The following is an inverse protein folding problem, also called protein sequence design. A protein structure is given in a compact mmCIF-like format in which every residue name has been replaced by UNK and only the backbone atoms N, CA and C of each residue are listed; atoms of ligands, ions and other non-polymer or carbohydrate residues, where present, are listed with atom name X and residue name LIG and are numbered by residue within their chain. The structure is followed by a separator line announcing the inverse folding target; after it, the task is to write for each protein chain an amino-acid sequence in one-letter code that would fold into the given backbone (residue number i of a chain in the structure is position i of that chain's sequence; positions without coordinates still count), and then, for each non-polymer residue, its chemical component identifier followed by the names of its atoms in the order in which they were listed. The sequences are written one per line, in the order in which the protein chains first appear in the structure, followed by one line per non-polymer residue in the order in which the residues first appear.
data_IF_486475682418
#
_entry.id   IF_486475682418
#
_cell.length_a   1.000
_cell.length_b   1.000
_cell.length_c   1.000
_cell.angle_alpha   90.00
_cell.angle_beta   90.00
_cell.angle_gamma   90.00
#
_symmetry.space_group_name_H-M   'P 1'
#
loop_
_entity.id
_entity.type
_entity.pdbx_description
1 polymer ?
#
# COMPACT_ATOMS: atom_id res chain seq x y z
N UNK A 1 -25.26 -1.01 -3.56
CA UNK A 1 -24.63 0.31 -4.86
C UNK A 1 -23.48 1.38 -3.89
N UNK A 2 -23.00 1.12 -3.43
CA UNK A 2 -21.64 2.37 -3.12
C UNK A 2 -21.84 3.20 -3.72
N UNK A 3 -22.58 4.66 -3.69
CA UNK A 3 -22.60 5.28 -4.41
C UNK A 3 -20.08 5.99 -4.42
N UNK A 4 -20.08 6.21 -5.33
CA UNK A 4 -18.58 6.41 -5.42
C UNK A 4 -18.47 7.89 -4.46
N UNK A 5 -18.76 8.27 -3.53
CA UNK A 5 -18.52 9.17 -2.35
C UNK A 5 -16.82 8.92 -1.66
N UNK A 6 -16.52 10.31 -1.73
CA UNK A 6 -15.81 10.14 -1.00
C UNK A 6 -16.11 10.49 0.32
N UNK A 7 -15.56 9.94 0.96
CA UNK A 7 -15.60 10.07 2.57
C UNK A 7 -15.01 10.42 3.29
N UNK A 8 -14.36 10.51 4.50
CA UNK A 8 -12.95 10.60 5.21
C UNK A 8 -12.17 9.70 4.28
N UNK A 9 -10.89 10.68 3.87
CA UNK A 9 -9.98 9.87 3.08
C UNK A 9 -8.86 9.41 3.77
N UNK A 10 -8.32 8.52 3.46
CA UNK A 10 -6.95 7.85 3.93
C UNK A 10 -5.91 7.88 2.98
N UNK A 11 -4.41 7.90 3.84
CA UNK A 11 -3.42 8.18 2.56
C UNK A 11 -2.34 7.01 3.61
N UNK A 12 -2.04 6.06 3.09
CA UNK A 12 -0.92 4.95 2.96
C UNK A 12 0.20 5.03 2.61
N UNK A 13 1.23 6.12 3.49
CA UNK A 13 2.85 6.60 3.44
C UNK A 13 3.46 5.19 3.47
N UNK A 14 4.13 4.65 2.56
CA UNK A 14 5.43 3.72 2.53
C UNK A 14 6.67 4.34 3.22
N UNK A 15 6.72 4.29 4.43
CA UNK A 15 8.41 4.57 4.90
C UNK A 15 9.62 3.84 4.51
N UNK A 16 9.75 2.68 4.08
CA UNK A 16 10.57 1.90 3.59
C UNK A 16 10.81 2.26 2.04
N UNK A 17 9.84 3.17 1.34
CA UNK A 17 9.88 3.38 0.20
C UNK A 17 10.86 5.03 0.15
N UNK A 18 10.36 5.83 1.28
CA UNK A 18 11.24 7.03 1.48
C UNK A 18 12.92 7.02 2.23
N UNK A 19 12.89 5.52 2.87
CA UNK A 19 13.94 5.55 3.42
C UNK A 19 14.96 4.63 2.01
N UNK A 20 14.60 4.31 1.58
CA UNK A 20 15.01 3.71 -0.23
C UNK A 20 15.45 5.12 -0.84
N UNK A 21 14.29 6.13 -1.12
CA UNK A 21 14.67 7.21 -1.63
C UNK A 21 15.93 8.02 -0.80
N UNK A 22 16.30 8.06 0.18
CA UNK A 22 17.31 8.56 0.81
C UNK A 22 18.56 7.92 0.92
N UNK A 23 18.77 6.79 0.29
CA UNK A 23 19.44 5.25 0.69
C UNK A 23 19.89 5.05 1.77
N UNK A 24 18.97 5.35 2.89
CA UNK A 24 19.07 4.85 4.28
C UNK A 24 18.47 3.39 4.23
N UNK A 25 18.09 2.10 3.56
CA UNK A 25 17.97 1.58 3.72
C UNK A 25 18.84 0.64 2.51
N UNK A 26 18.97 -1.14 2.98
CA UNK A 26 19.73 -2.03 2.32
C UNK A 26 18.66 -3.45 2.77
N UNK A 27 19.53 -4.32 1.54
CA UNK A 27 19.12 -5.99 2.03
C UNK A 27 19.97 -6.44 2.52
N UNK A 28 19.53 -7.46 3.69
CA UNK A 28 20.36 -7.96 4.46
C UNK A 28 20.45 -9.31 4.03
N UNK A 29 21.24 -10.39 4.85
CA UNK A 29 21.21 -11.59 4.50
C UNK A 29 19.57 -11.97 4.34
N UNK A 30 19.35 -12.67 2.91
CA UNK A 30 18.55 -13.19 2.56
C UNK A 30 19.06 -14.48 2.78
N UNK A 31 18.21 -15.00 3.95
CA UNK A 31 18.11 -16.66 3.86
C UNK A 31 16.96 -17.13 3.59
N UNK A 32 17.17 -18.57 3.02
CA UNK A 32 16.54 -19.57 2.26
C UNK A 32 17.93 -20.00 0.93
N UNK A 33 17.97 -21.43 0.88
CA UNK A 33 19.39 -21.73 0.32
C UNK A 33 18.88 -21.55 -1.50
N UNK A 34 17.58 -21.31 -1.35
CA UNK A 34 17.41 -20.76 -3.28
C UNK A 34 16.62 -19.56 -3.64
N UNK A 35 16.63 -17.93 -3.10
CA UNK A 35 16.08 -17.10 -3.38
C UNK A 35 15.97 -16.23 -4.57
N UNK A 36 15.17 -16.67 -5.40
CA UNK A 36 15.01 -15.55 -6.49
C UNK A 36 13.94 -14.72 -6.61
N UNK A 37 13.11 -14.06 -5.31
CA UNK A 37 12.50 -13.46 -5.17
C UNK A 37 13.25 -11.68 -5.31
N UNK A 38 14.09 -11.46 -5.84
CA UNK A 38 15.13 -10.64 -6.11
C UNK A 38 16.58 -11.37 -5.82
N UNK A 39 17.15 -12.00 -6.94
CA UNK A 39 18.27 -12.81 -6.94
C UNK A 39 19.04 -11.72 -6.48
N UNK A 40 19.38 -10.54 -6.90
CA UNK A 40 20.25 -9.66 -6.38
C UNK A 40 19.15 -8.52 -5.72
N UNK A 41 20.30 -7.86 -5.14
CA UNK A 41 19.67 -6.53 -4.02
C UNK A 41 19.27 -5.68 -4.32
N UNK A 42 19.25 -5.27 -6.28
CA UNK A 42 18.10 -4.37 -6.69
C UNK A 42 17.09 -4.66 -7.08
N UNK A 43 16.95 -5.86 -7.14
CA UNK A 43 15.30 -6.36 -7.83
C UNK A 43 14.92 -6.77 -6.19
N UNK A 44 15.37 -6.81 -4.78
CA UNK A 44 14.67 -6.91 -4.06
C UNK A 44 14.11 -5.38 -3.23
N UNK A 45 15.50 -4.63 -3.72
CA UNK A 45 14.92 -3.11 -3.09
C UNK A 45 13.65 -2.34 -3.98
N UNK A 46 13.59 -2.98 -5.29
CA UNK A 46 12.29 -2.61 -6.60
C UNK A 46 11.33 -3.15 -6.03
N UNK A 47 11.23 -4.01 -4.84
CA UNK A 47 10.21 -4.35 -4.25
C UNK A 47 9.19 -3.25 -3.29
N UNK A 48 9.81 -2.45 -2.92
CA UNK A 48 9.51 -0.70 -2.48
C UNK A 48 9.07 -0.01 -3.16
N UNK A 49 9.08 -0.26 -4.89
CA UNK A 49 8.69 1.38 -5.35
C UNK A 49 7.24 1.47 -5.76
N UNK A 50 6.36 0.87 -5.16
CA UNK A 50 4.68 0.91 -5.16
C UNK A 50 4.51 0.80 -6.52
N UNK A 51 4.96 -0.13 -7.48
CA UNK A 51 5.45 -0.75 -8.76
C UNK A 51 4.49 -2.31 -8.69
N UNK A 52 3.36 -2.56 -8.79
CA UNK A 52 3.08 -3.88 -8.80
C UNK A 52 3.08 -4.45 -10.35
N UNK A 53 3.54 -4.13 -11.36
CA UNK A 53 3.61 -4.50 -12.56
C UNK A 53 5.06 -5.01 -12.54
N UNK A 54 5.91 -4.73 -11.67
CA UNK A 54 7.28 -5.25 -11.76
C UNK A 54 7.86 -6.65 -10.71
N UNK A 55 6.87 -7.59 -11.10
CA UNK A 55 6.24 -8.69 -10.41
C UNK A 55 7.94 -9.34 -10.59
N UNK A 56 8.05 -10.06 -9.40
CA UNK A 56 9.08 -10.60 -8.44
C UNK A 56 8.67 -12.55 -8.85
N UNK A 57 9.23 -13.08 -9.22
CA UNK A 57 9.22 -14.53 -9.17
C UNK A 57 10.23 -15.59 -8.18
N UNK A 58 9.55 -16.12 -6.47
CA UNK A 58 10.62 -16.43 -6.24
C UNK A 58 11.21 -18.40 -6.88
N UNK A 59 11.87 -18.59 -5.83
CA UNK A 59 12.24 -20.25 -6.67
C UNK A 59 11.74 -20.96 -6.75
N UNK A 60 12.04 -22.24 -7.80
CA UNK A 60 11.11 -23.37 -7.45
C UNK A 60 11.60 -24.29 -5.90
N UNK A 61 10.57 -23.87 -5.09
CA UNK A 61 10.89 -24.85 -4.00
C UNK A 61 9.82 -26.27 -3.86
N UNK A 62 11.30 -27.33 -4.20
CA UNK A 62 10.89 -28.75 -4.09
C UNK A 62 10.72 -29.59 -2.25
N UNK A 63 10.79 -28.47 -1.67
CA UNK A 63 10.76 -28.57 0.03
C UNK A 63 10.57 -27.44 0.96
N UNK A 64 9.44 -27.03 0.80
CA UNK A 64 9.18 -26.69 2.07
C UNK A 64 9.83 -25.40 2.92
N UNK A 65 10.35 -24.65 1.85
CA UNK A 65 11.82 -23.67 2.14
C UNK A 65 11.26 -22.35 2.54
N UNK A 66 11.05 -21.85 3.92
CA UNK A 66 10.79 -20.12 4.21
C UNK A 66 11.37 -19.42 3.16
N UNK A 67 10.84 -18.57 2.46
CA UNK A 67 11.15 -17.10 1.96
C UNK A 67 11.20 -15.84 3.05
N UNK A 68 12.61 -15.67 3.41
CA UNK A 68 12.46 -14.14 3.93
C UNK A 68 13.28 -12.88 3.13
N UNK A 69 12.55 -11.90 3.07
CA UNK A 69 13.18 -10.46 2.42
C UNK A 69 13.48 -9.67 3.87
N UNK A 70 14.64 -9.38 3.98
CA UNK A 70 14.99 -8.34 4.64
C UNK A 70 15.38 -7.20 4.55
N UNK A 71 14.68 -6.10 5.07
CA UNK A 71 15.47 -4.97 4.70
C UNK A 71 15.97 -4.51 6.10
N UNK A 72 17.54 -4.14 5.76
CA UNK A 72 18.35 -3.16 6.82
C UNK A 72 17.96 -1.91 6.62
N UNK A 73 17.33 -0.99 8.35
CA UNK A 73 17.47 0.17 7.79
C UNK A 73 18.83 0.93 8.73
N UNK A 74 18.83 2.12 8.28
CA UNK A 74 20.26 2.52 9.21
C UNK A 74 19.70 3.01 10.47
N UNK A 75 18.61 3.17 11.12
CA UNK A 75 18.14 3.08 12.36
C UNK A 75 16.65 2.24 12.61
N UNK A 76 16.17 2.07 13.58
CA UNK A 76 15.08 1.57 14.30
C UNK A 76 13.92 1.54 13.30
N UNK A 77 13.16 0.65 12.96
CA UNK A 77 12.22 0.78 12.01
C UNK A 77 11.22 1.91 12.99
N UNK A 78 10.68 1.77 14.29
CA UNK A 78 9.94 2.41 15.12
C UNK A 78 10.63 4.22 15.23
N UNK A 79 11.78 4.60 14.98
CA UNK A 79 12.03 5.86 14.84
C UNK A 79 11.56 6.46 13.10
N UNK A 80 11.15 5.72 12.61
CA UNK A 80 10.38 6.47 11.11
C UNK A 80 8.43 6.08 11.45
N UNK A 81 7.98 5.06 11.94
CA UNK A 81 7.22 4.69 12.29
C UNK A 81 6.33 5.31 13.34
N UNK A 82 4.83 5.49 13.43
CA UNK A 82 4.35 5.74 14.67
C UNK A 82 3.56 4.85 15.13
N UNK A 83 3.44 4.61 16.31
CA UNK A 83 2.70 3.19 16.80
C UNK A 83 1.36 2.99 16.57
N UNK A 84 0.73 3.83 16.09
CA UNK A 84 -0.86 3.98 16.45
C UNK A 84 -1.57 3.83 15.22
N UNK A 85 -0.91 3.84 13.76
CA UNK A 85 -1.29 4.24 12.51
C UNK A 85 -0.37 3.00 12.03
N UNK A 86 -0.20 2.20 11.73
CA UNK A 86 0.66 1.02 10.95
C UNK A 86 -0.17 0.85 9.78
N UNK A 87 0.52 0.22 8.68
CA UNK A 87 0.15 -0.58 8.07
C UNK A 87 1.43 -1.46 7.12
N UNK A 88 0.42 -2.26 6.35
CA UNK A 88 1.25 -3.05 5.46
C UNK A 88 -0.02 -3.31 4.40
N UNK A 89 1.00 -3.65 3.40
CA UNK A 89 0.39 -3.78 1.92
C UNK A 89 1.47 -4.74 0.75
N UNK A 90 0.70 -5.57 0.79
CA UNK A 90 1.04 -6.50 -0.44
C UNK A 90 0.51 -6.56 -1.92
N UNK A 91 1.52 -6.14 -3.09
CA UNK A 91 0.62 -6.02 -3.99
C UNK A 91 1.02 -6.89 -5.08
N UNK A 92 0.15 -7.06 -6.31
CA UNK A 92 0.21 -8.39 -7.30
C UNK A 92 1.14 -9.44 -6.51
N UNK A 93 0.74 -10.17 -5.72
CA UNK A 93 1.17 -11.77 -5.52
C UNK A 93 -0.17 -12.66 -5.52
N UNK A 94 0.55 -14.06 -5.78
CA UNK A 94 -0.04 -15.16 -6.06
C UNK A 94 -0.22 -16.31 -5.08
N UNK A 95 -0.23 -15.52 -3.17
CA UNK A 95 -0.26 -16.44 -2.09
C UNK A 95 -1.42 -17.22 -2.07
N UNK A 96 -2.64 -17.24 -2.78
CA UNK A 96 -3.89 -18.57 -2.44
C UNK A 96 -3.30 -19.41 -3.68
N UNK A 97 -2.98 -19.23 -4.57
CA UNK A 97 -2.63 -20.60 -5.76
C UNK A 97 -1.39 -21.17 -4.91
N UNK A 98 -0.21 -20.57 -4.72
CA UNK A 98 1.12 -20.89 -4.25
C UNK A 98 0.87 -21.50 -2.47
N UNK A 99 -0.70 -21.52 -1.84
CA UNK A 99 -0.87 -21.73 -0.30
C UNK A 99 0.05 -21.59 0.43
N UNK A 100 0.61 -19.70 0.48
CA UNK A 100 1.29 -19.48 1.00
C UNK A 100 0.82 -18.78 2.15
N UNK A 101 1.44 -18.38 3.04
CA UNK A 101 1.66 -17.79 4.56
C UNK A 101 2.52 -16.85 4.44
N UNK A 102 2.17 -15.15 4.98
CA UNK A 102 3.40 -14.26 5.12
C UNK A 102 3.28 -13.71 6.41
N UNK A 103 4.19 -13.16 6.90
CA UNK A 103 3.92 -12.59 7.93
C UNK A 103 4.84 -10.72 7.88
N UNK A 104 4.80 -9.68 8.96
CA UNK A 104 5.56 -8.81 8.56
C UNK A 104 6.44 -9.27 10.15
N UNK A 105 7.39 -9.34 10.27
CA UNK A 105 8.55 -9.01 11.52
C UNK A 105 9.91 -8.17 11.31
N UNK A 106 10.21 -8.30 12.70
CA UNK A 106 11.51 -7.56 12.91
C UNK A 106 12.35 -8.75 13.48
N UNK A 107 13.43 -8.63 13.80
CA UNK A 107 14.97 -9.46 14.65
C UNK A 107 14.40 -9.34 15.52
N UNK A 108 13.66 -10.73 16.46
CA UNK A 108 13.02 -10.64 17.92
C UNK A 108 11.60 -10.58 18.25
N UNK A 109 11.04 -9.71 17.12
CA UNK A 109 9.66 -10.08 17.63
C UNK A 109 8.76 -9.63 16.55
N UNK A 110 7.45 -8.98 16.15
CA UNK A 110 6.27 -8.94 15.12
C UNK A 110 6.45 -7.43 15.06
N UNK A 111 6.02 -6.81 13.92
CA UNK A 111 5.83 -5.95 13.76
C UNK A 111 4.11 -5.34 13.92
N UNK A 112 3.53 -6.66 13.56
CA UNK A 112 2.05 -6.85 13.56
C UNK A 112 1.87 -8.00 14.15
N UNK A 113 1.45 -7.65 15.46
CA UNK A 113 1.09 -8.55 16.91
C UNK A 113 -0.14 -9.29 16.39
N UNK A 114 -0.82 -10.51 17.05
CA UNK A 114 -2.25 -10.82 16.85
C UNK A 114 -3.43 -10.08 17.46
N UNK A 115 -3.24 -9.20 17.98
CA UNK A 115 -4.10 -8.05 19.12
C UNK A 115 -3.92 -6.61 18.03
N UNK A 116 -3.34 -6.85 16.77
CA UNK A 116 -3.21 -5.10 16.44
C UNK A 116 -4.70 -5.71 15.58
N UNK A 117 -5.19 -4.53 16.46
CA UNK A 117 -6.63 -4.27 15.77
C UNK A 117 -6.71 -3.12 14.63
N UNK A 118 -7.26 -3.35 13.48
CA UNK A 118 -7.24 -2.55 12.56
C UNK A 118 -8.02 -3.85 11.05
N UNK A 119 -7.78 -2.41 10.34
CA UNK A 119 -8.87 -3.05 9.11
C UNK A 119 -7.62 -4.11 8.03
N UNK A 120 -8.61 -5.29 7.36
CA UNK A 120 -7.83 -6.50 6.96
C UNK A 120 -8.40 -6.73 5.79
N UNK A 121 -7.68 -6.74 4.25
CA UNK A 121 -8.33 -6.79 3.15
C UNK A 121 -7.60 -8.01 2.68
N UNK A 122 -8.07 -9.21 1.89
CA UNK A 122 -7.94 -10.45 1.24
C UNK A 122 -6.18 -10.91 2.24
N UNK A 123 -6.92 -10.99 3.72
CA UNK A 123 -6.11 -11.34 4.46
C UNK A 123 -6.39 -11.91 5.93
N UNK A 124 -6.46 -12.92 6.01
CA UNK A 124 -7.01 -13.81 7.39
C UNK A 124 -5.72 -13.94 8.64
N UNK A 125 -5.93 -13.77 9.68
CA UNK A 125 -4.74 -14.46 10.65
C UNK A 125 -5.04 -16.16 10.19
N UNK A 126 -3.57 -16.74 10.20
CA UNK A 126 -3.54 -18.44 9.97
C UNK A 126 -4.06 -19.18 11.70
N UNK A 127 -5.57 -19.71 11.33
CA UNK A 127 -5.60 -20.72 13.04
C UNK A 127 -5.03 -21.23 13.03
N UNK A 128 -3.82 -21.86 12.62
CA UNK A 128 -2.60 -23.20 13.16
C UNK A 128 -1.73 -22.15 13.17
N UNK A 129 -1.22 -21.30 13.28
CA UNK A 129 0.11 -20.43 12.97
C UNK A 129 -0.11 -19.19 14.06
N UNK A 130 0.63 -19.11 15.34
CA UNK A 130 0.14 -17.53 15.58
C UNK A 130 1.57 -16.91 15.00
N UNK A 131 0.85 -15.35 14.38
CA UNK A 131 1.05 -14.33 13.62
C UNK A 131 1.41 -14.31 12.13
N UNK A 132 1.03 -15.60 11.83
CA UNK A 132 0.63 -15.72 10.33
C UNK A 132 -0.36 -15.79 9.31
N UNK A 133 -0.41 -14.60 8.18
CA UNK A 133 -1.77 -14.86 7.98
C UNK A 133 -1.53 -15.33 6.38
N UNK A 134 -2.91 -15.74 5.71
CA UNK A 134 -3.11 -16.44 4.61
C UNK A 134 -4.31 -15.31 3.76
N UNK A 135 -3.54 -15.47 2.42
CA UNK A 135 -4.90 -15.26 1.49
C UNK A 135 -5.70 -15.60 1.01
N UNK A 136 -7.05 -15.04 0.67
CA UNK A 136 -8.12 -15.89 0.74
C UNK A 136 -7.88 -15.42 -0.94
N UNK A 137 -7.44 -14.96 -1.84
CA UNK A 137 -7.47 -14.44 -2.89
C UNK A 137 -5.59 -14.24 -3.75
N UNK A 138 -5.71 -14.30 -5.20
CA UNK A 138 -4.57 -13.63 -5.30
C UNK A 138 -4.57 -12.43 -5.93
N UNK A 139 -3.92 -11.65 -5.83
CA UNK A 139 -3.72 -9.83 -5.79
C UNK A 139 -2.90 -9.56 -5.24
N UNK A 140 -4.17 -8.89 -4.25
CA UNK A 140 -3.32 -7.96 -3.31
C UNK A 140 -4.02 -8.21 -1.58
N UNK A 141 -3.05 -7.95 -0.74
CA UNK A 141 -3.43 -7.59 0.49
C UNK A 141 -2.89 -6.64 1.28
N UNK A 142 -3.92 -6.25 2.46
CA UNK A 142 -3.58 -4.95 3.14
C UNK A 142 -3.99 -5.07 4.51
N UNK A 143 -3.34 -4.91 5.55
CA UNK A 143 -3.53 -4.80 6.38
C UNK A 143 -3.18 -3.34 7.75
N UNK A 144 -3.98 -2.90 8.64
CA UNK A 144 -3.42 -1.86 9.10
C UNK A 144 -3.54 -2.32 10.72
N UNK A 145 -2.58 -1.65 11.73
CA UNK A 145 -3.04 -1.77 13.25
C UNK A 145 -3.06 -0.46 13.64
N UNK A 146 -4.00 -0.39 15.04
CA UNK A 146 -3.53 1.09 15.77
C UNK A 146 -2.63 0.16 16.70
N UNK A 147 -1.26 -0.46 16.95
CA UNK A 147 -0.38 -0.55 17.34
C UNK A 147 0.54 -1.48 16.60
N UNK A 148 1.77 -1.22 16.35
CA UNK A 148 2.89 -1.42 15.53
C UNK A 148 3.68 -1.62 16.91
N UNK A 149 4.71 -3.14 17.28
CA UNK A 149 5.19 -3.06 18.12
C UNK A 149 6.51 -1.83 18.60
N UNK A 150 6.45 -2.15 19.82
CA UNK A 150 7.67 -1.35 20.88
C UNK A 150 8.84 -2.35 20.50
N UNK A 151 9.54 -2.36 19.66
CA UNK A 151 10.72 -2.79 19.56
C UNK A 151 11.60 -2.09 19.23
N UNK A 152 12.05 -0.84 19.48
CA UNK A 152 12.62 0.24 19.70
C UNK A 152 14.16 0.41 19.42
N UNK A 153 14.75 -0.64 18.80
CA UNK A 153 16.27 -1.49 18.78
C UNK A 153 16.56 -2.09 17.65
N UNK A 154 15.40 -2.44 16.61
CA UNK A 154 15.62 -3.37 15.35
C UNK A 154 15.47 -2.78 14.45
N UNK A 155 16.90 -2.76 13.68
CA UNK A 155 17.46 -1.77 12.19
C UNK A 155 16.98 -3.02 11.09
N UNK A 156 16.04 -4.09 11.38
CA UNK A 156 15.79 -5.13 10.37
C UNK A 156 14.30 -5.41 10.46
N UNK A 157 13.43 -5.19 8.84
CA UNK A 157 11.89 -5.42 9.12
C UNK A 157 12.38 -6.62 7.48
N UNK A 158 11.45 -7.64 8.23
CA UNK A 158 11.78 -8.48 7.69
C UNK A 158 9.77 -9.17 6.60
N UNK A 159 10.13 -9.06 5.36
CA UNK A 159 8.82 -9.83 5.20
C UNK A 159 8.92 -11.46 4.97
N UNK A 160 8.32 -12.31 5.46
CA UNK A 160 8.38 -13.72 5.69
C UNK A 160 7.44 -14.40 5.51
N UNK A 161 7.56 -15.60 4.20
CA UNK A 161 6.65 -16.21 3.33
C UNK A 161 6.72 -17.68 3.89
N UNK A 162 5.90 -18.31 3.90
CA UNK A 162 6.04 -19.67 4.19
C UNK A 162 5.00 -20.90 3.70
N UNK A 163 5.16 -22.09 3.44
CA UNK A 163 4.15 -22.39 2.54
C UNK A 163 2.89 -22.97 3.96
N UNK A 164 1.45 -22.99 3.44
CA UNK A 164 0.26 -22.95 3.80
C UNK A 164 0.16 -24.64 4.70
N UNK A 165 0.76 -25.68 3.69
CA UNK A 165 0.37 -26.81 4.14
C UNK A 165 0.46 -27.59 5.43
N UNK A 166 -0.72 -27.89 5.43
CA UNK A 166 -0.82 -28.47 6.81
C UNK A 166 -0.30 -29.91 7.17
N UNK A 167 0.28 -30.52 6.08
CA UNK A 167 0.68 -32.19 6.07
C UNK A 167 1.93 -32.12 5.20
N UNK A 168 3.45 -31.52 5.67
CA UNK A 168 4.67 -32.23 5.12
C UNK A 168 5.10 -31.45 4.31
N UNK A 169 5.12 -29.67 4.13
CA UNK A 169 6.03 -28.94 4.01
C UNK A 169 6.39 -28.65 2.59
N UNK A 170 5.36 -28.73 1.54
CA UNK A 170 5.70 -28.77 0.00
C UNK A 170 4.36 -27.45 -0.42
N UNK A 171 5.41 -26.27 -0.98
CA UNK A 171 4.39 -25.54 -1.39
C UNK A 171 3.51 -26.15 -2.70
N UNK A 172 2.50 -25.80 -3.26
CA UNK A 172 1.96 -25.77 -4.12
C UNK A 172 3.27 -25.61 -5.45
N UNK A 173 3.00 -26.81 -6.12
CA UNK A 173 3.85 -26.45 -7.71
C UNK A 173 4.15 -25.36 -8.26
N UNK A 174 3.36 -24.08 -7.51
CA UNK A 174 3.53 -22.64 -8.30
C UNK A 174 4.46 -22.14 -7.53
N UNK A 175 5.39 -21.66 -8.18
CA UNK A 175 6.52 -20.76 -7.61
C UNK A 175 5.55 -19.18 -7.15
N UNK A 176 6.10 -19.07 -5.91
CA UNK A 176 5.76 -17.15 -5.27
C UNK A 176 5.89 -16.24 -6.32
N UNK A 177 5.20 -15.73 -6.56
CA UNK A 177 5.20 -13.95 -7.12
C UNK A 177 4.72 -12.75 -5.71
N UNK A 178 5.16 -12.01 -6.25
CA UNK A 178 5.21 -11.14 -5.05
C UNK A 178 5.32 -9.37 -6.29
N UNK A 179 4.40 -8.41 -6.71
CA UNK A 179 4.80 -7.28 -7.08
C UNK A 179 5.21 -6.23 -6.14
N UNK A 180 5.15 -5.85 -5.22
CA UNK A 180 5.22 -4.86 -4.33
C UNK A 180 5.32 -5.25 -3.10
N UNK A 181 5.94 -4.39 -1.69
CA UNK A 181 5.80 -4.52 -0.65
C UNK A 181 5.73 -3.30 -0.28
N UNK A 182 4.80 -2.81 0.99
CA UNK A 182 4.87 -1.32 1.41
C UNK A 182 4.52 -1.64 2.90
N UNK A 183 5.17 -0.38 3.60
CA UNK A 183 5.07 -0.51 5.11
C UNK A 183 5.36 0.72 5.34
N UNK A 184 4.73 0.91 6.53
CA UNK A 184 4.48 2.80 7.03
C UNK A 184 3.51 2.87 7.58
N UNK A 185 3.02 4.17 7.69
CA UNK A 185 1.67 4.50 8.38
C UNK A 185 0.92 5.22 7.60
N UNK A 186 -0.53 5.00 8.37
CA UNK A 186 -1.41 5.91 7.37
C UNK A 186 -2.20 7.02 8.14
N UNK A 187 -2.62 7.95 7.09
CA UNK A 187 -2.68 9.08 7.72
C UNK A 187 -4.59 9.48 7.48
N UNK A 188 -5.85 9.99 8.35
CA UNK A 188 -6.83 9.91 8.04
C UNK A 188 -7.11 11.50 8.50
N UNK A 189 -7.69 11.74 7.08
CA UNK A 189 -8.03 13.35 7.36
C UNK A 189 -9.12 13.50 8.64
N UNK A 190 -8.86 14.34 9.33
CA UNK A 190 -10.08 15.31 10.60
C UNK A 190 -11.27 15.02 9.86
N UNK A 191 -11.31 14.93 8.68
CA UNK A 191 -13.12 14.76 8.45
C UNK A 191 -13.06 14.51 6.74
N UNK A 192 -14.43 14.75 6.01
CA UNK A 192 -14.39 14.47 4.63
C UNK A 192 -14.50 15.44 4.19
N UNK A 193 -13.56 15.89 2.50
CA UNK A 193 -13.50 17.35 2.02
C UNK A 193 -14.73 17.89 1.98
N UNK A 194 -14.97 18.81 1.34
CA UNK A 194 -16.19 19.89 1.07
C UNK A 194 -16.98 18.99 0.32
N UNK A 195 -18.39 19.46 -0.19
CA UNK A 195 -19.22 19.01 -0.89
C UNK A 195 -19.12 18.86 -2.54
N UNK A 196 -18.36 20.13 -2.68
CA UNK A 196 -17.66 20.28 -3.97
C UNK A 196 -16.63 19.32 -4.47
N UNK A 197 -16.90 18.18 -4.49
CA UNK A 197 -15.60 17.07 -4.84
C UNK A 197 -15.82 16.68 -6.12
N UNK A 198 -14.51 17.22 -7.17
CA UNK A 198 -14.76 16.40 -8.36
C UNK A 198 -13.74 15.42 -8.86
N UNK A 199 -14.39 13.76 -8.83
CA UNK A 199 -13.92 12.99 -9.28
C UNK A 199 -13.71 13.00 -11.03
N UNK A 200 -12.61 13.08 -11.41
CA UNK A 200 -12.66 12.80 -13.07
C UNK A 200 -11.89 12.23 -13.57
N UNK A 201 -11.80 11.22 -14.56
CA UNK A 201 -11.33 10.36 -15.67
C UNK A 201 -10.77 10.66 -16.81
N UNK A 202 -9.39 10.74 -16.46
CA UNK A 202 -8.81 11.38 -17.84
C UNK A 202 -8.69 10.17 -19.02
N UNK A 203 -7.94 10.60 -20.20
CA UNK A 203 -8.31 9.58 -21.44
C UNK A 203 -6.95 10.64 -22.32
N UNK A 204 -6.19 11.14 -21.75
CA UNK A 204 -5.21 11.30 -22.79
C UNK A 204 -4.45 10.43 -23.43
N UNK A 205 -4.55 8.88 -23.11
CA UNK A 205 -3.64 8.41 -23.98
C UNK A 205 -4.77 7.76 -25.72
N UNK A 206 -5.93 8.71 -25.45
CA UNK A 206 -7.03 8.57 -26.92
C UNK A 206 -6.89 10.04 -27.61
N UNK A 207 -6.12 9.77 -29.09
CA UNK A 207 -6.32 10.35 -29.85
C UNK A 207 -7.40 10.33 -31.01
N UNK A 208 -7.92 11.23 -31.26
CA UNK A 208 -9.03 11.31 -32.46
C UNK A 208 -8.21 12.18 -33.63
N UNK A 209 -8.27 11.73 -35.09
CA UNK A 209 -7.85 12.28 -36.14
C UNK A 209 -9.37 12.39 -36.80
N UNK A 210 -9.52 13.43 -37.36
CA UNK A 210 -11.20 13.30 -38.05
C UNK A 210 -10.36 13.34 -39.76
N UNK A 211 -10.33 12.85 -40.60
CA UNK A 211 -9.79 12.66 -42.22
C UNK A 211 -10.58 13.80 -42.47
N UNK A 212 -10.50 13.65 -44.14
CA UNK A 212 -10.79 14.70 -44.51
C UNK A 212 -12.06 14.37 -45.69
N UNK A 213 -12.19 12.99 -45.75
CA UNK A 213 -13.57 11.90 -45.93
C UNK A 213 -14.26 12.25 -44.54
N UNK A 214 -14.03 12.89 -43.89
CA UNK A 214 -15.35 12.89 -42.38
C UNK A 214 -15.11 11.13 -41.80
N UNK A 215 -14.01 10.33 -41.91
CA UNK A 215 -13.88 8.97 -41.42
C UNK A 215 -13.10 9.96 -39.80
N UNK A 216 -13.08 8.93 -38.83
CA UNK A 216 -12.33 9.38 -37.21
C UNK A 216 -11.49 8.50 -37.55
N UNK A 217 -10.36 8.76 -37.22
CA UNK A 217 -9.27 7.66 -36.97
C UNK A 217 -8.85 7.68 -35.18
N UNK A 218 -8.81 6.47 -34.70
CA UNK A 218 -8.95 6.85 -33.02
C UNK A 218 -7.36 5.84 -32.93
N UNK A 219 -6.27 6.42 -31.87
CA UNK A 219 -5.11 5.99 -31.77
C UNK A 219 -4.96 5.59 -30.11
N UNK A 220 -4.80 4.55 -29.86
CA UNK A 220 -5.04 4.54 -28.49
C UNK A 220 -3.56 3.98 -27.60
N UNK A 221 -2.87 4.89 -27.22
CA UNK A 221 -2.36 4.62 -26.36
C UNK A 221 -1.87 3.94 -25.06
N UNK A 222 -3.43 4.45 -24.33
CA UNK A 222 -3.27 3.70 -22.83
C UNK A 222 -4.66 4.20 -22.68
N UNK A 223 -5.81 3.06 -21.95
CA UNK A 223 -6.91 3.68 -21.45
C UNK A 223 -7.32 3.19 -20.20
N UNK A 224 -6.57 2.32 -20.22
CA UNK A 224 -6.36 1.53 -18.28
C UNK A 224 -5.57 1.19 -17.27
N UNK A 225 -5.43 0.98 -16.50
CA UNK A 225 -4.28 0.99 -15.69
C UNK A 225 -3.70 -0.22 -16.45
N UNK A 226 -2.26 -0.44 -16.13
CA UNK A 226 -1.43 -1.64 -16.60
C UNK A 226 -1.81 -2.35 -15.72
N UNK A 227 -1.66 -3.85 -16.39
CA UNK A 227 -2.58 -5.26 -15.59
C UNK A 227 -0.90 -5.70 -14.26
N UNK A 228 -1.60 -5.92 -13.39
CA UNK A 228 -0.36 -6.53 -12.30
C UNK A 228 -0.37 -8.02 -12.50
N UNK A 229 0.77 -8.20 -13.69
CA UNK A 229 0.89 -9.86 -13.68
C UNK A 229 0.02 -10.41 -15.10
N UNK A 230 -1.08 -11.44 -14.31
CA UNK A 230 -2.18 -11.75 -14.72
C UNK A 230 -3.36 -11.22 -14.67
N UNK A 231 -3.58 -10.35 -13.32
CA UNK A 231 -4.83 -9.76 -13.22
C UNK A 231 -4.90 -8.48 -13.41
N UNK A 232 -5.75 -7.56 -13.61
CA UNK A 232 -5.70 -5.95 -13.64
C UNK A 232 -5.32 -5.23 -12.09
N UNK A 233 -5.20 -4.04 -12.67
CA UNK A 233 -5.30 -3.72 -11.00
C UNK A 233 -6.04 -3.44 -10.16
N UNK A 234 -5.29 -3.87 -8.52
CA UNK A 234 -6.33 -3.94 -7.71
C UNK A 234 -7.55 -4.87 -7.56
N UNK A 235 -7.53 -5.95 -8.63
CA UNK A 235 -8.64 -7.35 -8.75
C UNK A 235 -7.93 -8.34 -7.82
N UNK A 236 -8.69 -8.96 -7.33
CA UNK A 236 -8.70 -9.63 -6.34
C UNK A 236 -9.29 -10.95 -7.19
N UNK A 237 -8.49 -12.32 -7.10
CA UNK A 237 -8.95 -13.32 -8.30
C UNK A 237 -9.63 -13.69 -8.84
N UNK A 238 -10.55 -14.04 -9.11
CA UNK A 238 -11.57 -13.86 -10.21
C UNK A 238 -12.58 -12.71 -10.47
N UNK A 239 -12.62 -11.65 -9.66
CA UNK A 239 -13.51 -10.48 -9.35
C UNK A 239 -12.69 -9.32 -9.94
N UNK A 240 -13.03 -8.98 -11.23
CA UNK A 240 -12.48 -8.36 -12.14
C UNK A 240 -13.03 -6.35 -11.92
N UNK A 241 -12.23 -5.66 -11.45
CA UNK A 241 -12.40 -4.42 -11.38
C UNK A 241 -12.23 -3.62 -12.53
N UNK A 242 -13.63 -3.33 -13.62
CA UNK A 242 -14.03 -2.84 -14.71
C UNK A 242 -13.69 -1.45 -14.44
N UNK A 243 -12.20 -0.85 -14.61
CA UNK A 243 -12.36 0.80 -14.87
C UNK A 243 -11.76 1.12 -16.02
N UNK A 244 -11.62 2.21 -16.94
CA UNK A 244 -10.69 2.70 -17.75
C UNK A 244 -10.36 4.51 -17.32
N UNK A 245 -9.61 5.03 -17.65
CA UNK A 245 -9.20 6.34 -17.50
C UNK A 245 -8.94 6.22 -16.25
N UNK A 246 -7.62 7.44 -16.32
CA UNK A 246 -6.74 7.64 -14.87
C UNK A 246 -7.54 8.59 -13.82
N UNK A 247 -7.99 8.06 -12.90
CA UNK A 247 -8.88 9.20 -11.59
C UNK A 247 -7.96 10.35 -11.37
N UNK A 248 -8.79 11.02 -11.13
CA UNK A 248 -7.98 12.33 -10.64
C UNK A 248 -9.20 12.86 -9.93
N UNK A 249 -8.97 13.52 -8.39
CA UNK A 249 -9.53 13.90 -7.09
C UNK A 249 -8.63 15.46 -7.09
N UNK A 250 -9.79 16.36 -7.16
CA UNK A 250 -9.86 17.56 -6.30
C UNK A 250 -10.68 17.54 -4.54
N UNK A 251 -9.48 17.70 -3.53
CA UNK A 251 -9.86 17.10 -2.80
C UNK A 251 -9.86 19.12 -1.96
N UNK A 252 -10.86 19.52 -1.45
CA UNK A 252 -10.50 20.80 -0.33
C UNK A 252 -11.58 20.40 1.36
N UNK A 253 -10.60 20.96 2.20
CA UNK A 253 -10.31 20.87 3.21
C UNK A 253 -10.28 22.21 4.22
N UNK A 254 -11.34 22.49 4.85
CA UNK A 254 -11.57 23.86 5.31
C UNK A 254 -11.52 23.06 7.13
N UNK A 255 -11.20 24.07 7.41
CA UNK A 255 -11.19 24.38 9.07
C UNK A 255 -10.45 23.65 9.99
N UNK A 256 -9.19 22.81 9.35
CA UNK A 256 -8.24 22.34 9.92
C UNK A 256 -7.55 23.28 10.55
N UNK A 257 -7.50 22.29 12.29
CA UNK A 257 -6.40 22.83 13.00
C UNK A 257 -4.91 22.74 12.84
N UNK A 258 -4.06 23.46 13.18
CA UNK A 258 -2.99 24.45 12.78
C UNK A 258 -1.99 22.59 13.08
N UNK A 259 -2.43 22.17 14.41
CA UNK A 259 -1.85 21.09 14.55
C UNK A 259 -2.06 19.36 14.03
N UNK A 260 -3.22 19.46 13.19
CA UNK A 260 -3.84 18.37 12.24
C UNK A 260 -2.51 18.67 11.01
N UNK A 261 -2.25 20.02 10.60
CA UNK A 261 -1.29 20.26 9.62
C UNK A 261 -0.18 20.32 9.85
N UNK A 262 0.67 20.88 11.00
CA UNK A 262 1.78 21.35 10.83
C UNK A 262 2.44 20.97 12.50
N UNK A 263 3.90 20.56 11.97
CA UNK A 263 5.13 20.24 13.65
C UNK A 263 4.76 21.35 14.07
N UNK A 264 4.46 21.28 15.23
CA UNK A 264 5.01 22.46 16.73
C UNK A 264 6.26 22.88 15.81
N UNK A 265 7.11 22.11 15.56
CA UNK A 265 8.95 22.50 15.09
C UNK A 265 9.21 21.67 14.05
N UNK A 266 9.71 22.40 12.81
CA UNK A 266 10.34 21.73 12.03
C UNK A 266 11.93 20.88 11.85
N UNK A 267 12.73 21.27 13.55
CA UNK A 267 13.65 20.17 13.57
C UNK A 267 12.69 19.18 14.20
N UNK A 268 13.45 18.19 13.16
CA UNK A 268 13.22 16.95 13.60
C UNK A 268 14.41 16.47 14.25
N UNK A 269 14.34 15.89 15.66
CA UNK A 269 15.13 15.16 16.30
C UNK A 269 14.98 13.95 15.95
N UNK A 270 15.66 13.56 14.99
CA UNK A 270 15.70 11.65 14.86
C UNK A 270 15.57 11.03 15.79
N UNK A 271 15.90 11.52 16.64
CA UNK A 271 16.23 10.21 18.10
C UNK A 271 15.01 9.57 19.13
N UNK A 272 13.63 10.85 19.13
CA UNK A 272 13.18 10.28 19.42
C UNK A 272 11.37 10.73 18.81
N UNK A 273 11.00 10.00 17.87
CA UNK A 273 9.51 10.09 17.49
C UNK A 273 8.27 10.01 18.03
N UNK A 274 8.27 9.45 19.78
CA UNK A 274 7.34 9.40 20.54
C UNK A 274 6.56 10.44 20.93
N UNK A 275 7.11 11.59 20.90
CA UNK A 275 6.58 12.98 21.59
C UNK A 275 5.75 13.70 20.26
N UNK A 276 5.76 12.79 18.77
CA UNK A 276 5.21 14.40 17.87
C UNK A 276 4.24 13.53 17.35
N UNK A 277 2.97 14.44 17.83
CA UNK A 277 2.11 14.53 17.28
C UNK A 277 1.52 14.42 15.55
N UNK A 278 0.67 13.84 15.46
CA UNK A 278 0.76 13.36 13.98
C UNK A 278 -0.01 14.16 13.29
N UNK A 279 0.56 14.93 12.08
CA UNK A 279 0.08 15.89 11.50
C UNK A 279 0.37 15.49 9.81
N UNK A 280 -0.63 15.82 8.77
CA UNK A 280 -0.81 16.21 7.51
C UNK A 280 0.88 16.53 6.76
N UNK A 281 1.82 17.34 7.24
CA UNK A 281 2.86 17.55 7.03
C UNK A 281 3.74 16.13 7.23
N UNK A 282 4.17 15.83 8.67
CA UNK A 282 5.06 14.65 8.88
C UNK A 282 4.53 13.80 8.47
N UNK A 283 3.13 12.89 8.59
CA UNK A 283 2.88 11.91 7.89
C UNK A 283 2.88 12.11 6.52
N UNK A 284 2.49 12.96 5.58
CA UNK A 284 2.56 12.90 4.57
C UNK A 284 3.45 13.45 3.74
N UNK A 285 3.31 14.97 3.48
CA UNK A 285 4.37 15.76 3.01
C UNK A 285 5.58 15.20 2.84
N UNK A 286 6.05 15.28 4.15
CA UNK A 286 7.29 14.59 4.07
C UNK A 286 8.34 13.71 3.99
N UNK A 287 6.97 12.30 3.92
CA UNK A 287 7.66 10.93 3.43
C UNK A 287 7.43 10.79 1.86
N UNK A 288 6.49 11.50 1.54
CA UNK A 288 6.09 11.61 -0.40
C UNK A 288 6.98 12.28 -0.96
N UNK A 289 8.32 13.28 -0.33
CA UNK A 289 9.13 14.01 -0.80
C UNK A 289 8.44 15.21 -1.59
N UNK A 290 7.26 15.81 -1.07
CA UNK A 290 5.83 16.74 -1.92
C UNK A 290 5.41 16.45 -2.88
N UNK A 291 5.38 14.92 -3.22
CA UNK A 291 4.67 13.93 -4.18
C UNK A 291 6.03 13.21 -5.26
N UNK A 292 6.73 13.66 -4.68
CA UNK A 292 8.36 13.00 -5.74
C UNK A 292 8.02 11.20 -5.68
N UNK A 293 7.08 10.78 -4.26
CA UNK A 293 7.25 9.33 -4.23
C UNK A 293 5.69 9.07 -4.19
N UNK A 294 5.28 7.99 -5.09
CA UNK A 294 4.29 7.55 -4.77
C UNK A 294 3.29 6.98 -3.37
N UNK A 295 1.71 7.17 -3.25
CA UNK A 295 1.53 6.45 -2.12
C UNK A 295 -0.28 5.69 -2.34
N UNK A 296 -0.37 5.03 -1.70
CA UNK A 296 -1.95 4.56 -1.85
C UNK A 296 -3.01 5.32 -1.06
N UNK A 297 -4.16 5.38 -1.92
CA UNK A 297 -4.76 7.12 -1.84
C UNK A 297 -6.73 5.89 -1.46
N UNK A 298 -7.06 5.86 -0.20
CA UNK A 298 -8.27 5.14 -0.11
C UNK A 298 -9.11 6.48 -0.07
N UNK A 299 -10.28 6.71 -1.00
CA UNK A 299 -11.09 8.03 -0.95
C UNK A 299 -12.15 7.53 0.67
N UNK A 300 -12.26 6.68 0.79
CA UNK A 300 -13.17 6.52 2.48
C UNK A 300 -12.56 5.67 3.41
N UNK A 301 -11.90 6.01 4.74
CA UNK A 301 -11.41 5.36 5.54
C UNK A 301 -12.58 4.20 6.04
N UNK A 302 -14.22 4.50 6.02
CA UNK A 302 -14.82 3.54 6.88
C UNK A 302 -15.20 2.70 5.24
N UNK A 303 -14.55 2.30 3.88
CA UNK A 303 -14.92 1.17 3.34
C UNK A 303 -14.20 0.21 3.92
N UNK A 304 -15.32 -0.74 4.23
CA UNK A 304 -15.14 -2.32 4.45
C UNK A 304 -14.76 -3.33 3.37
N UNK A 305 -13.93 -4.13 3.77
CA UNK A 305 -14.37 -5.67 3.05
C UNK A 305 -14.77 -6.87 3.44
N UNK A 306 -15.31 -6.93 2.43
CA UNK A 306 -16.78 -8.32 2.74
C UNK A 306 -16.60 -9.20 1.89
N UNK A 307 -15.91 -10.37 2.60
CA UNK A 307 -16.20 -11.73 1.77
C UNK A 307 -16.75 -12.78 2.40
N UNK A 308 -17.49 -13.49 1.88
CA UNK A 308 -18.51 -14.24 1.85
C UNK A 308 -17.76 -15.90 1.27
N UNK A 309 -17.78 -16.47 2.28
CA UNK A 309 -17.82 -18.49 2.04
C UNK A 309 -18.82 -18.72 1.93
N UNK A 310 -20.00 -19.38 0.97
CA UNK A 310 -20.88 -20.31 1.85
C UNK A 310 -20.98 -21.02 2.50
N UNK A 311 -19.54 -22.05 1.92
CA UNK A 311 -19.13 -23.71 1.86
C UNK A 311 -19.73 -24.30 0.96
N UNK A 312 -20.26 -23.80 0.06
CA UNK A 312 -20.59 -24.62 -1.20
C UNK A 312 -19.80 -24.57 -2.15
N UNK A 313 -19.10 -23.75 -2.45
CA UNK A 313 -17.58 -23.60 -3.54
C UNK A 313 -18.13 -21.81 -4.21
N UNK A 314 -19.36 -21.52 -3.71
CA UNK A 314 -18.90 -20.01 -4.59
C UNK A 314 -18.70 -18.75 -3.85
N UNK A 315 -17.37 -18.89 -3.60
CA UNK A 315 -16.97 -17.48 -2.75
C UNK A 315 -17.64 -16.10 -3.81
N UNK A 316 -17.27 -15.56 -3.00
CA UNK A 316 -17.90 -14.03 -3.56
C UNK A 316 -17.41 -12.90 -2.88
N UNK A 317 -16.90 -11.68 -3.34
CA UNK A 317 -16.62 -10.43 -2.56
C UNK A 317 -17.62 -9.24 -2.58
N UNK A 318 -18.65 -9.01 -1.65
CA UNK A 318 -19.21 -8.21 -1.72
C UNK A 318 -19.10 -6.81 -1.31
N UNK A 319 -18.11 -6.52 -0.57
CA UNK A 319 -17.17 -5.23 -0.87
C UNK A 319 -15.99 -5.11 -0.51
N UNK A 320 -15.17 -4.22 -1.71
CA UNK A 320 -13.64 -4.52 -1.60
C UNK A 320 -13.46 -2.42 -1.50
N UNK A 321 -12.84 -2.08 -0.28
CA UNK A 321 -12.11 -0.46 -0.42
C UNK A 321 -11.69 0.08 -1.44
N UNK A 322 -12.25 1.34 -1.95
CA UNK A 322 -11.54 1.91 -3.33
C UNK A 322 -9.95 2.69 -2.68
N UNK A 323 -9.09 1.84 -3.78
CA UNK A 323 -7.92 2.26 -3.72
C UNK A 323 -7.36 2.93 -4.89
N UNK A 324 -6.30 3.45 -4.92
CA UNK A 324 -5.59 3.66 -6.03
C UNK A 324 -4.02 3.81 -5.45
N UNK A 325 -2.98 3.70 -6.65
CA UNK A 325 -1.70 4.49 -6.56
C UNK A 325 -1.86 5.78 -6.36
N UNK A 326 -1.35 6.58 -6.08
CA UNK A 326 -1.57 8.17 -6.55
C UNK A 326 -0.71 8.95 -6.19
N UNK A 327 0.03 10.22 -7.00
CA UNK A 327 0.70 11.43 -6.56
C UNK A 327 -0.05 12.42 -6.74
N UNK A 328 0.58 13.39 -6.06
CA UNK A 328 -0.12 15.14 -5.87
C UNK A 328 0.40 15.16 -7.45
N UNK A 329 -0.67 16.12 -7.95
CA UNK A 329 -0.23 17.02 -9.06
C UNK A 329 -0.41 18.32 -9.01
N UNK A 330 0.90 18.65 -7.96
CA UNK A 330 0.47 20.13 -7.48
C UNK A 330 2.22 20.38 -7.39
N UNK A 331 2.55 21.45 -7.42
CA UNK A 331 3.96 21.87 -7.17
C UNK A 331 4.04 22.35 -6.32
N UNK A 332 3.03 22.95 -5.31
CA UNK A 332 3.16 23.79 -4.47
C UNK A 332 2.00 23.65 -3.27
N UNK A 333 2.03 23.34 -1.90
CA UNK A 333 1.61 22.99 -0.76
C UNK A 333 0.98 24.39 -0.36
N UNK A 334 -0.46 24.76 -0.12
CA UNK A 334 -0.24 26.48 0.37
C UNK A 334 -1.56 26.05 1.54
N UNK A 335 -1.78 27.19 2.56
CA UNK A 335 -2.67 26.94 3.31
C UNK A 335 -2.93 27.90 3.31
N UNK A 336 -4.45 28.45 3.74
CA UNK A 336 -5.02 30.38 3.99
C UNK A 336 -5.67 29.47 5.07
N UNK A 337 -5.34 30.88 6.27
CA UNK A 337 -5.66 30.94 7.63
C UNK A 337 -7.30 31.91 7.66
N UNK A 338 -7.89 31.19 7.92
CA UNK A 338 -9.19 31.61 8.28
C UNK A 338 -9.88 32.19 9.68
N UNK A 339 -9.41 31.54 10.66
CA UNK A 339 -9.18 31.88 11.72
C UNK A 339 -7.69 31.41 12.62
N UNK A 340 -8.03 32.03 13.94
CA UNK A 340 -6.46 31.64 15.16
C UNK A 340 -6.29 30.03 14.55
N UNK A 341 -4.66 29.61 14.43
CA UNK A 341 -4.86 28.16 14.46
C UNK A 341 -5.85 27.63 13.66
N UNK A 342 -6.60 28.09 12.69
CA UNK A 342 -7.39 27.68 11.82
C UNK A 342 -7.23 27.98 10.48
N UNK A 343 -7.25 26.21 9.33
CA UNK A 343 -6.91 26.68 7.85
C UNK A 343 -7.42 26.16 7.18
N UNK A 344 -7.63 26.17 5.97
CA UNK A 344 -8.24 25.81 4.38
C UNK A 344 -7.26 25.05 3.41
N UNK A 345 -7.54 23.90 3.05
CA UNK A 345 -6.09 23.56 2.14
C UNK A 345 -6.95 22.62 1.04
N UNK A 346 -5.98 22.83 0.11
CA UNK A 346 -6.47 22.07 -1.31
C UNK A 346 -5.55 21.19 -1.81
N UNK A 347 -6.06 20.33 -1.83
CA UNK A 347 -5.01 18.95 -2.39
C UNK A 347 -5.67 18.52 -3.41
N UNK A 348 -4.67 18.39 -4.93
CA UNK A 348 -4.72 17.51 -5.75
C UNK A 348 -4.28 16.49 -5.98
N UNK A 349 -4.95 15.16 -6.36
CA UNK A 349 -4.49 13.55 -6.24
C UNK A 349 -4.54 13.40 -7.76
N UNK A 350 -3.66 12.33 -8.48
CA UNK A 350 -3.79 11.41 -9.66
C UNK A 350 -3.47 10.27 -9.22
N UNK A 351 -3.57 9.52 -9.95
CA UNK A 351 -4.15 7.79 -10.09
C UNK A 351 -2.04 8.06 -10.90
N UNK A 352 -1.57 7.05 -10.60
CA UNK A 352 0.16 6.83 -11.27
C UNK A 352 -0.11 5.38 -11.45
N UNK A 353 0.40 4.97 -12.31
CA UNK A 353 0.93 3.66 -13.04
C UNK A 353 2.17 4.39 -13.94
#
# INVERSE_FOLDING_TARGET
MANQNVGTPRFYISVLQWLKSLGKIDIGNVVGTDFEIGANRNEALSLLDLNPTNTKVGADFPDGSVEVVNFLTESPIASYTYKDNGFAILLNHNFKSADAKFLVREEGGYIFGNNSYGMSVNCSTDPDSDHMRTADFDGWSLWTADDISDLYNVNNVALHMDDAGTTSGVYDSTRLKLGCFGLGNYYDMPHSPELSLTLSHEYKGITKQTTMGGSTLTNVNYYKPPKWGDLEAWQLGGFPRKYSGRRVWNLSFNYLNDEDLEPTSYHIDESHPTDWKENWFSNVLHYTMGGALPFIFQPNKDATYNYIDPGNGDEYIDKIPELAICRFDMDTFSREQVANGVYNIKVKIKESW
#
